data_IF_855888286562
#
_entry.id   IF_855888286562
#
_cell.length_a   1.000
_cell.length_b   1.000
_cell.length_c   1.000
_cell.angle_alpha   90.00
_cell.angle_beta   90.00
_cell.angle_gamma   90.00
#
_symmetry.space_group_name_H-M   'P 1'
#
loop_
_entity.id
_entity.type
_entity.pdbx_description
1 polymer ?
#
# COMPACT_ATOMS: atom_id res chain seq x y z
N UNK A 1 -22.47 -25.64 -63.41
CA UNK A 1 -22.80 -24.33 -63.38
C UNK A 1 -21.96 -23.57 -63.61
N UNK A 2 -21.16 -22.94 -64.04
CA UNK A 2 -20.43 -23.56 -65.69
C UNK A 2 -19.00 -22.68 -66.17
N UNK A 3 -18.46 -23.55 -67.29
CA UNK A 3 -17.43 -23.30 -67.65
C UNK A 3 -16.27 -22.87 -66.84
N UNK A 4 -15.07 -23.68 -66.79
CA UNK A 4 -14.25 -24.55 -68.21
C UNK A 4 -13.78 -23.78 -69.43
N UNK A 5 -12.26 -23.14 -69.48
CA UNK A 5 -11.75 -23.14 -70.37
C UNK A 5 -10.47 -23.55 -70.20
N UNK A 6 -9.83 -24.63 -71.64
CA UNK A 6 -8.31 -24.79 -71.28
C UNK A 6 -7.71 -24.36 -71.95
N UNK A 7 -7.00 -25.10 -73.08
CA UNK A 7 -5.40 -25.30 -72.97
C UNK A 7 -4.52 -24.64 -73.68
N UNK A 8 -2.96 -24.57 -73.72
CA UNK A 8 -2.23 -25.00 -74.40
C UNK A 8 -0.72 -24.29 -74.79
N UNK A 9 0.25 -25.70 -74.87
CA UNK A 9 1.48 -25.28 -76.07
C UNK A 9 2.26 -24.16 -75.40
N UNK A 10 3.75 -24.99 -75.30
CA UNK A 10 4.96 -25.36 -75.38
C UNK A 10 5.56 -24.45 -77.16
N UNK A 11 6.41 -24.48 -77.20
CA UNK A 11 7.47 -25.09 -77.68
C UNK A 11 9.13 -24.19 -76.95
N UNK A 12 10.08 -25.21 -76.69
CA UNK A 12 11.05 -25.01 -76.91
C UNK A 12 11.35 -23.79 -77.94
N UNK A 13 13.17 -23.66 -77.57
CA UNK A 13 14.34 -24.47 -77.54
C UNK A 13 15.50 -23.27 -77.16
N UNK A 14 16.79 -23.76 -77.00
CA UNK A 14 18.08 -23.47 -76.93
C UNK A 14 19.08 -22.48 -75.58
N UNK A 15 18.98 -22.58 -74.54
CA UNK A 15 20.65 -22.91 -74.31
C UNK A 15 21.65 -21.90 -74.13
N UNK A 16 22.27 -21.36 -73.24
CA UNK A 16 23.48 -21.42 -73.46
C UNK A 16 24.07 -21.29 -71.61
N UNK A 17 24.76 -22.21 -71.30
CA UNK A 17 25.50 -22.71 -69.90
C UNK A 17 26.23 -21.41 -69.76
N UNK A 18 26.42 -20.49 -68.83
CA UNK A 18 27.79 -19.86 -68.89
C UNK A 18 27.76 -20.20 -66.86
N UNK A 19 28.74 -21.70 -67.02
CA UNK A 19 29.63 -21.36 -65.98
C UNK A 19 30.57 -20.92 -65.36
N UNK A 20 30.80 -20.14 -64.07
CA UNK A 20 31.92 -19.77 -63.61
C UNK A 20 31.96 -18.38 -63.34
N UNK A 21 31.83 -18.02 -61.88
CA UNK A 21 32.46 -17.35 -61.34
C UNK A 21 31.75 -17.44 -59.55
N UNK A 22 31.97 -18.74 -59.23
CA UNK A 22 32.49 -18.21 -57.68
C UNK A 22 33.50 -17.40 -57.03
N UNK A 23 33.66 -16.86 -57.10
CA UNK A 23 34.92 -15.95 -55.99
C UNK A 23 34.75 -16.39 -54.83
N UNK A 24 35.05 -17.68 -54.74
CA UNK A 24 35.67 -18.05 -53.46
C UNK A 24 36.74 -17.53 -53.51
N UNK A 25 36.83 -16.35 -52.65
CA UNK A 25 38.23 -15.33 -52.38
C UNK A 25 38.68 -16.74 -51.82
N UNK A 26 40.21 -17.44 -51.75
CA UNK A 26 40.67 -17.86 -50.69
C UNK A 26 41.34 -17.45 -50.08
N UNK A 27 41.19 -16.92 -48.96
CA UNK A 27 41.53 -16.44 -47.75
C UNK A 27 42.61 -16.54 -47.82
N UNK A 28 43.96 -15.72 -47.38
CA UNK A 28 44.87 -16.57 -46.84
C UNK A 28 44.95 -16.87 -45.63
N UNK A 29 45.61 -17.96 -44.72
CA UNK A 29 45.52 -18.60 -43.66
C UNK A 29 45.36 -17.54 -42.70
N UNK A 30 46.25 -16.33 -42.70
CA UNK A 30 46.15 -15.46 -41.74
C UNK A 30 45.01 -14.03 -41.74
N UNK A 31 44.24 -14.17 -43.25
CA UNK A 31 43.36 -13.33 -43.33
C UNK A 31 42.05 -14.51 -42.54
N UNK A 32 42.06 -15.60 -42.71
CA UNK A 32 41.08 -16.60 -41.84
C UNK A 32 41.05 -16.64 -40.60
N UNK A 33 42.27 -16.23 -39.73
CA UNK A 33 42.61 -16.18 -38.47
C UNK A 33 42.02 -15.03 -37.54
N UNK A 34 42.23 -13.64 -38.73
CA UNK A 34 41.58 -12.55 -37.93
C UNK A 34 40.14 -12.49 -38.06
N UNK A 35 39.53 -12.98 -39.32
CA UNK A 35 37.93 -13.01 -39.32
C UNK A 35 37.67 -13.49 -38.41
N UNK A 36 38.21 -14.77 -37.64
CA UNK A 36 37.61 -15.53 -36.38
C UNK A 36 37.68 -15.07 -35.65
N UNK A 37 39.19 -14.46 -35.29
CA UNK A 37 39.30 -13.60 -33.73
C UNK A 37 38.16 -12.06 -34.06
N UNK A 38 38.09 -11.75 -34.95
CA UNK A 38 36.59 -10.69 -35.19
C UNK A 38 35.80 -10.97 -34.66
N UNK A 39 34.87 -12.01 -35.30
CA UNK A 39 33.88 -12.50 -34.60
C UNK A 39 33.77 -12.99 -33.19
N UNK A 40 34.76 -13.86 -32.72
CA UNK A 40 35.17 -14.14 -31.11
C UNK A 40 35.12 -12.96 -30.68
N UNK A 41 36.01 -11.70 -30.98
CA UNK A 41 35.72 -10.59 -30.34
C UNK A 41 34.32 -10.08 -30.14
N UNK A 42 33.27 -9.74 -31.48
CA UNK A 42 32.31 -8.87 -31.98
C UNK A 42 31.07 -9.69 -30.75
N UNK A 43 31.38 -11.11 -30.70
CA UNK A 43 30.74 -12.13 -29.98
C UNK A 43 30.72 -11.55 -28.34
N UNK A 44 32.41 -11.60 -27.92
CA UNK A 44 32.00 -11.26 -26.73
C UNK A 44 31.64 -9.69 -25.72
N UNK A 45 32.07 -9.13 -26.79
CA UNK A 45 31.79 -7.91 -26.80
C UNK A 45 30.04 -7.68 -26.67
N UNK A 46 29.79 -8.43 -27.47
CA UNK A 46 27.85 -8.61 -26.96
C UNK A 46 27.65 -9.20 -26.16
N UNK A 47 28.07 -9.94 -25.80
CA UNK A 47 28.21 -10.71 -24.09
C UNK A 47 28.45 -9.62 -23.08
N UNK A 48 29.50 -9.07 -23.16
CA UNK A 48 30.05 -8.23 -21.98
C UNK A 48 28.75 -6.98 -21.73
N UNK A 49 28.04 -6.47 -23.01
CA UNK A 49 26.93 -5.74 -23.05
C UNK A 49 25.84 -6.24 -22.40
N UNK A 50 25.28 -7.40 -23.10
CA UNK A 50 24.37 -8.25 -22.26
C UNK A 50 24.41 -8.41 -20.90
N UNK A 51 25.56 -8.83 -20.51
CA UNK A 51 25.67 -8.64 -18.94
C UNK A 51 25.72 -7.67 -18.00
N UNK A 52 26.07 -6.69 -18.62
CA UNK A 52 26.46 -5.41 -18.24
C UNK A 52 25.23 -4.69 -17.84
N UNK A 53 24.27 -4.49 -19.11
CA UNK A 53 22.89 -4.18 -19.02
C UNK A 53 22.15 -5.36 -17.55
N UNK A 54 22.24 -6.29 -17.78
CA UNK A 54 21.58 -7.43 -16.98
C UNK A 54 22.44 -7.43 -15.33
N UNK A 55 23.08 -6.53 -14.93
CA UNK A 55 24.07 -6.02 -13.97
C UNK A 55 23.51 -4.92 -13.88
N UNK A 56 23.68 -3.79 -14.21
CA UNK A 56 22.70 -2.33 -14.21
C UNK A 56 21.31 -3.05 -13.61
N UNK A 57 20.47 -3.91 -14.46
CA UNK A 57 18.56 -4.22 -13.79
C UNK A 57 19.33 -4.60 -12.60
N UNK A 58 19.77 -5.92 -12.39
CA UNK A 58 19.96 -6.44 -11.01
C UNK A 58 20.25 -5.50 -9.99
N UNK A 59 21.34 -4.67 -10.10
CA UNK A 59 21.43 -3.40 -9.48
C UNK A 59 20.42 -2.71 -8.53
N UNK A 60 19.58 -2.16 -9.97
CA UNK A 60 18.23 -1.38 -10.05
C UNK A 60 17.43 -2.36 -8.71
N UNK A 61 17.03 -3.74 -9.53
CA UNK A 61 15.96 -4.88 -8.04
C UNK A 61 16.80 -4.57 -6.95
N UNK A 62 18.00 -4.54 -6.65
CA UNK A 62 18.26 -4.52 -5.65
C UNK A 62 18.40 -3.39 -4.68
N UNK A 63 18.14 -2.37 -5.43
CA UNK A 63 18.04 -0.91 -4.43
C UNK A 63 16.63 -1.02 -4.44
N UNK A 64 15.83 -1.18 -5.30
CA UNK A 64 13.99 -1.13 -5.16
C UNK A 64 13.63 -1.95 -3.90
N UNK A 65 14.19 -3.31 -3.84
CA UNK A 65 14.06 -3.86 -2.83
C UNK A 65 14.30 -3.90 -1.46
N UNK A 66 16.08 -3.13 -1.29
CA UNK A 66 16.16 -2.64 0.17
C UNK A 66 15.27 -1.66 0.21
N UNK A 67 15.14 -0.62 -0.64
CA UNK A 67 14.03 1.26 -0.03
C UNK A 67 12.83 -0.10 0.17
N UNK A 68 12.31 -0.97 -0.21
CA UNK A 68 10.83 -1.60 -0.01
C UNK A 68 11.15 -1.99 1.10
N UNK A 69 11.87 -2.84 1.99
CA UNK A 69 12.48 -3.58 3.11
C UNK A 69 12.51 -2.57 3.82
N UNK A 70 13.20 -1.45 3.82
CA UNK A 70 13.17 -0.29 4.91
C UNK A 70 11.75 0.30 5.22
N UNK A 71 11.35 0.62 4.11
CA UNK A 71 9.67 0.95 4.26
C UNK A 71 8.61 0.23 5.11
N UNK A 72 8.99 -1.05 5.13
CA UNK A 72 8.00 -2.27 5.29
C UNK A 72 8.73 -2.22 6.68
N UNK A 73 9.77 -2.82 7.17
CA UNK A 73 10.50 -2.21 8.21
C UNK A 73 10.32 -1.10 9.47
N UNK A 74 10.37 -0.28 9.19
CA UNK A 74 9.62 1.06 9.60
C UNK A 74 8.18 1.28 9.67
N UNK A 75 7.37 0.57 9.06
CA UNK A 75 5.47 0.79 9.17
C UNK A 75 5.62 -0.46 10.49
N UNK A 76 6.46 -1.72 10.26
CA UNK A 76 6.07 -2.61 11.39
C UNK A 76 6.57 -1.88 12.50
N UNK A 77 7.98 -1.50 12.59
CA UNK A 77 7.89 -0.94 13.88
C UNK A 77 6.60 0.27 14.63
N UNK A 78 5.86 1.58 13.51
CA UNK A 78 5.34 2.13 13.57
C UNK A 78 3.92 1.29 13.95
N UNK A 79 3.76 0.29 13.54
CA UNK A 79 2.32 -0.42 13.78
C UNK A 79 2.32 -1.74 14.70
N UNK A 80 3.65 -2.09 15.01
CA UNK A 80 3.84 -2.93 16.12
C UNK A 80 2.46 -3.56 17.03
N UNK A 81 2.25 -2.52 17.65
CA UNK A 81 1.27 -2.32 18.56
C UNK A 81 -0.10 -2.22 18.16
N UNK A 82 -0.56 -2.14 17.19
CA UNK A 82 -1.74 -1.74 16.55
C UNK A 82 -3.00 -2.91 17.51
N UNK A 83 -2.62 -3.90 17.07
CA UNK A 83 -3.54 -5.27 17.58
C UNK A 83 -3.45 -5.01 19.19
N UNK A 84 -2.75 -5.10 19.77
CA UNK A 84 -2.53 -4.92 21.68
C UNK A 84 -3.12 -3.92 21.88
N UNK A 85 -2.92 -2.57 21.32
CA UNK A 85 -3.79 -1.29 22.11
C UNK A 85 -5.11 -1.30 21.28
N UNK A 86 -5.05 -2.24 20.18
CA UNK A 86 -7.07 -2.15 20.45
C UNK A 86 -7.93 -3.02 21.13
N UNK A 87 -6.81 -3.68 21.66
CA UNK A 87 -7.13 -4.92 22.27
C UNK A 87 -7.57 -4.67 24.12
N UNK A 88 -7.00 -3.28 23.97
CA UNK A 88 -7.11 -2.70 25.44
C UNK A 88 -7.87 -1.72 25.68
N UNK A 89 -8.33 -1.03 24.46
CA UNK A 89 -9.20 0.01 24.22
C UNK A 89 -10.78 -0.64 24.97
N UNK A 90 -11.14 -1.96 25.08
CA UNK A 90 -12.39 -2.38 26.06
C UNK A 90 -12.38 -2.49 27.56
N UNK A 91 -11.20 -2.57 27.74
CA UNK A 91 -10.74 -2.15 29.09
C UNK A 91 -11.01 -1.15 29.67
N UNK A 92 -10.43 0.17 28.95
CA UNK A 92 -10.63 1.52 29.06
C UNK A 92 -12.35 2.02 29.15
N UNK A 93 -13.27 1.24 27.77
CA UNK A 93 -14.18 1.35 27.98
C UNK A 93 -15.15 0.96 29.46
N UNK A 94 -14.78 -0.14 29.91
CA UNK A 94 -15.31 -0.31 30.92
C UNK A 94 -14.91 0.28 32.21
N UNK A 95 -14.01 1.05 32.28
CA UNK A 95 -13.65 2.22 33.43
C UNK A 95 -14.31 3.10 32.87
N UNK A 96 -14.75 3.99 32.11
CA UNK A 96 -15.58 5.27 31.74
C UNK A 96 -17.48 4.76 32.02
N UNK A 97 -17.04 3.26 31.48
CA UNK A 97 -19.08 2.62 32.15
C UNK A 97 -19.41 2.67 33.07
N UNK A 98 -18.03 2.08 34.42
CA UNK A 98 -18.12 2.22 35.07
C UNK A 98 -18.45 3.44 36.11
N UNK A 99 -17.77 4.44 35.80
CA UNK A 99 -17.55 5.94 36.17
C UNK A 99 -19.32 6.64 36.02
N UNK A 100 -19.78 6.04 34.67
CA UNK A 100 -20.92 6.53 34.13
C UNK A 100 -22.11 5.62 34.74
N UNK A 101 -21.91 4.83 36.03
CA UNK A 101 -23.25 4.15 36.75
C UNK A 101 -23.38 5.14 38.06
N UNK A 102 -21.75 4.92 38.52
CA UNK A 102 -21.73 5.81 39.89
C UNK A 102 -22.52 7.01 39.82
N UNK A 103 -23.38 7.32 41.04
CA UNK A 103 -23.79 8.58 41.64
C UNK A 103 -22.77 9.42 41.94
N UNK A 104 -22.53 9.98 41.03
CA UNK A 104 -21.29 11.51 41.44
C UNK A 104 -21.62 11.50 43.02
N UNK A 105 -22.73 12.37 43.48
CA UNK A 105 -23.37 13.32 44.19
C UNK A 105 -23.41 11.78 45.86
N UNK A 106 -22.78 10.59 45.49
CA UNK A 106 -23.19 10.41 47.03
C UNK A 106 -21.09 10.71 47.61
N UNK A 107 -20.94 10.66 48.60
CA UNK A 107 -19.75 11.01 49.06
C UNK A 107 -18.77 9.74 49.04
N UNK A 108 -19.43 8.48 49.44
CA UNK A 108 -18.99 7.16 50.06
C UNK A 108 -18.14 6.78 48.74
N UNK A 109 -18.40 6.94 47.29
CA UNK A 109 -17.95 6.78 45.89
C UNK A 109 -17.40 7.83 45.43
N UNK A 110 -16.51 8.71 46.48
CA UNK A 110 -15.94 9.43 45.92
C UNK A 110 -14.26 9.63 45.53
N UNK A 111 -14.17 8.71 46.90
CA UNK A 111 -12.60 8.46 46.18
C UNK A 111 -12.61 7.52 45.41
N UNK A 112 -13.31 6.28 45.01
CA UNK A 112 -13.66 5.55 43.75
C UNK A 112 -13.44 6.00 42.77
N UNK A 113 -14.57 7.10 42.58
CA UNK A 113 -14.23 8.09 41.46
C UNK A 113 -12.77 8.38 40.93
N UNK A 114 -12.06 9.18 41.70
CA UNK A 114 -10.98 9.80 41.96
C UNK A 114 -9.85 8.70 41.51
N UNK A 115 -10.07 7.66 41.97
CA UNK A 115 -9.51 6.35 41.62
C UNK A 115 -8.89 5.85 40.10
N UNK A 116 -10.35 5.67 39.78
CA UNK A 116 -10.72 5.49 37.98
C UNK A 116 -10.42 6.62 37.30
N UNK A 117 -10.85 7.61 37.91
CA UNK A 117 -10.31 9.04 37.05
C UNK A 117 -8.65 8.61 36.76
N UNK A 118 -7.95 8.73 37.69
CA UNK A 118 -6.37 8.77 38.15
C UNK A 118 -6.07 7.55 37.20
N UNK A 119 -6.69 6.62 37.02
CA UNK A 119 -6.29 5.15 36.60
C UNK A 119 -6.17 5.40 35.09
N UNK A 120 -7.62 6.13 34.80
CA UNK A 120 -7.67 6.14 33.25
C UNK A 120 -6.89 7.53 32.72
N UNK A 121 -6.27 8.47 33.02
CA UNK A 121 -5.78 9.71 32.59
C UNK A 121 -4.25 9.13 32.77
N UNK A 122 -3.60 8.18 33.80
CA UNK A 122 -2.37 7.52 33.70
C UNK A 122 -2.47 6.38 32.27
N UNK A 123 -3.12 5.69 32.66
CA UNK A 123 -3.07 4.41 31.28
C UNK A 123 -2.98 5.76 29.16
N UNK A 124 -3.62 6.76 29.53
CA UNK A 124 -3.95 7.53 28.09
C UNK A 124 -2.52 8.21 28.23
N UNK A 125 -1.80 8.52 29.56
CA UNK A 125 -0.57 9.45 29.40
C UNK A 125 0.69 8.14 28.97
N UNK A 126 0.48 7.13 29.04
CA UNK A 126 1.10 5.66 28.97
C UNK A 126 0.58 5.17 27.53
N UNK A 127 -0.22 5.12 27.19
CA UNK A 127 -0.49 4.59 25.26
C UNK A 127 -0.37 6.34 24.47
N UNK A 128 -0.34 7.36 24.31
CA UNK A 128 -0.07 8.38 24.01
C UNK A 128 1.72 8.02 23.97
N UNK A 129 2.17 8.13 24.81
CA UNK A 129 3.87 7.82 24.62
C UNK A 129 4.26 6.99 23.62
N UNK A 130 3.31 5.28 23.26
CA UNK A 130 3.09 4.85 22.07
C UNK A 130 2.68 5.31 20.48
N UNK A 131 2.14 6.52 20.80
CA UNK A 131 1.64 7.27 19.46
C UNK A 131 -0.26 6.99 19.29
N UNK A 132 -0.38 6.50 20.74
CA UNK A 132 -1.94 5.95 20.68
C UNK A 132 -2.86 7.56 20.94
N UNK A 133 -3.32 8.26 19.98
CA UNK A 133 -4.40 9.44 20.43
C UNK A 133 -5.93 9.13 20.64
N UNK A 134 -6.46 9.70 21.77
CA UNK A 134 -7.94 9.59 22.09
C UNK A 134 -8.75 10.70 20.63
N UNK A 135 -9.63 10.16 20.14
CA UNK A 135 -10.76 10.79 19.80
C UNK A 135 -12.01 11.25 20.41
N UNK A 136 -12.07 12.11 21.18
CA UNK A 136 -13.46 12.92 21.51
C UNK A 136 -14.18 13.86 20.75
N UNK A 137 -14.79 13.63 19.43
CA UNK A 137 -14.98 14.64 19.09
C UNK A 137 -16.35 15.42 19.31
N UNK A 138 -17.07 15.29 20.78
CA UNK A 138 -18.07 16.02 21.36
C UNK A 138 -17.89 17.83 20.92
N UNK A 139 -19.12 18.21 20.58
CA UNK A 139 -19.02 19.27 19.70
C UNK A 139 -18.31 19.78 18.43
N UNK A 140 -17.72 19.06 18.02
CA UNK A 140 -17.15 19.06 17.12
C UNK A 140 -17.88 18.79 15.40
N UNK A 141 -17.80 19.08 14.51
CA UNK A 141 -18.10 18.43 13.07
C UNK A 141 -17.70 17.24 13.14
N UNK A 142 -18.83 16.17 12.29
CA UNK A 142 -18.71 15.06 11.83
C UNK A 142 -18.12 14.43 10.93
N UNK A 143 -16.70 14.03 11.20
CA UNK A 143 -15.86 13.57 10.08
C UNK A 143 -16.31 11.91 10.11
N UNK A 144 -16.89 11.49 9.19
CA UNK A 144 -16.62 9.84 8.26
C UNK A 144 -15.44 9.20 8.52
N UNK A 145 -14.87 9.61 8.03
CA UNK A 145 -12.88 9.26 8.33
C UNK A 145 -12.76 8.50 9.31
N UNK A 146 -13.25 9.17 10.76
CA UNK A 146 -12.75 9.03 12.00
C UNK A 146 -14.22 8.63 13.30
N UNK A 147 -15.08 8.95 12.73
CA UNK A 147 -16.67 8.82 13.64
C UNK A 147 -17.53 7.38 12.61
N UNK A 148 -18.21 6.90 13.61
CA UNK A 148 -19.52 6.08 13.47
C UNK A 148 -20.63 7.31 13.71
N UNK A 149 -21.53 7.70 13.47
CA UNK A 149 -22.66 7.66 13.70
C UNK A 149 -23.74 6.87 13.95
N UNK A 150 -24.11 6.65 15.24
CA UNK A 150 -25.11 6.09 15.47
C UNK A 150 -26.38 5.65 16.02
N UNK A 151 -27.01 7.85 16.03
CA UNK A 151 -28.01 7.95 15.85
C UNK A 151 -28.17 9.47 15.70
N UNK A 152 -28.74 10.10 15.00
CA UNK A 152 -29.50 11.31 14.63
C UNK A 152 -30.32 12.30 15.43
N UNK A 153 -29.50 13.21 16.91
CA UNK A 153 -30.98 13.67 17.34
C UNK A 153 -31.16 15.53 16.71
N UNK A 154 -32.65 15.87 16.76
CA UNK A 154 -32.87 17.08 16.25
C UNK A 154 -32.47 18.09 17.78
N UNK A 155 -31.90 18.93 17.24
CA UNK A 155 -31.18 19.99 19.00
C UNK A 155 -31.25 21.09 17.68
N UNK A 156 -31.60 22.37 18.62
CA UNK A 156 -31.77 23.89 17.92
C UNK A 156 -30.34 23.91 18.78
N UNK A 157 -29.49 23.61 19.47
CA UNK A 157 -28.38 24.13 20.13
C UNK A 157 -27.28 24.07 19.50
N UNK A 158 -27.03 22.81 18.55
CA UNK A 158 -25.66 22.67 17.86
C UNK A 158 -25.95 22.74 16.05
N UNK A 159 -25.27 23.44 15.12
CA UNK A 159 -25.81 23.40 13.89
C UNK A 159 -25.62 22.02 13.34
N UNK A 160 -26.34 21.46 12.10
CA UNK A 160 -26.83 20.34 11.63
C UNK A 160 -24.90 19.76 11.21
N UNK A 161 -24.86 18.13 11.37
CA UNK A 161 -23.75 17.74 11.49
C UNK A 161 -22.98 17.79 12.02
N UNK A 162 -23.35 18.06 13.47
CA UNK A 162 -22.20 17.94 14.64
C UNK A 162 -22.37 17.00 15.55
N UNK A 163 -21.30 16.66 15.78
CA UNK A 163 -21.23 15.49 17.24
C UNK A 163 -22.09 16.20 18.25
N UNK A 164 -23.08 15.66 19.01
CA UNK A 164 -23.83 15.89 20.21
C UNK A 164 -23.38 15.22 21.48
N UNK A 165 -23.21 13.88 21.55
CA UNK A 165 -22.13 12.91 22.42
C UNK A 165 -21.11 11.75 21.84
N UNK A 166 -20.66 11.53 22.51
CA UNK A 166 -19.49 10.63 22.22
C UNK A 166 -20.26 9.30 23.25
N UNK A 167 -20.78 8.23 22.19
CA UNK A 167 -20.81 6.99 23.18
C UNK A 167 -20.22 5.80 23.71
N UNK A 168 -19.01 5.76 23.11
CA UNK A 168 -17.68 5.35 22.99
C UNK A 168 -16.46 6.18 22.20
N UNK A 169 -15.48 6.39 23.06
CA UNK A 169 -14.38 7.41 22.41
C UNK A 169 -13.62 6.18 20.86
N UNK A 170 -13.41 7.62 20.26
CA UNK A 170 -12.66 6.75 19.25
C UNK A 170 -10.87 6.46 19.42
N UNK A 171 -10.16 6.20 19.21
CA UNK A 171 -8.48 5.91 19.04
C UNK A 171 -7.86 6.41 17.72
N UNK A 172 -6.63 6.77 17.49
CA UNK A 172 -5.61 6.20 16.61
C UNK A 172 -4.01 5.67 16.58
N UNK A 173 -3.68 5.07 16.34
CA UNK A 173 -1.94 4.95 16.56
C UNK A 173 -1.34 5.57 15.00
N UNK A 174 -0.63 6.34 15.47
CA UNK A 174 0.17 7.48 14.86
C UNK A 174 -0.22 7.70 13.16
N UNK A 175 -1.24 8.05 13.35
CA UNK A 175 -2.38 9.01 12.28
C UNK A 175 -2.91 7.22 11.80
N UNK A 176 -3.13 6.21 12.10
CA UNK A 176 -3.88 5.04 11.52
C UNK A 176 -4.85 4.88 12.49
N UNK A 177 -6.09 5.10 12.14
CA UNK A 177 -7.23 4.69 13.03
C UNK A 177 -7.35 3.51 13.46
N UNK A 178 -7.82 3.21 14.90
CA UNK A 178 -7.42 1.77 15.72
C UNK A 178 -9.30 1.83 15.67
N UNK A 179 -10.16 3.10 15.92
CA UNK A 179 -11.57 2.36 16.16
C UNK A 179 -11.93 3.31 16.06
N UNK A 180 -12.80 3.83 15.17
CA UNK A 180 -14.18 5.28 15.34
C UNK A 180 -14.59 5.40 16.72
N UNK A 181 -15.09 6.65 16.75
CA UNK A 181 -15.84 7.05 18.06
C UNK A 181 -16.85 7.10 17.39
N UNK A 182 -17.85 6.52 18.25
CA UNK A 182 -19.19 6.24 18.37
C UNK A 182 -19.94 7.47 18.77
N UNK A 183 -20.86 8.28 18.02
CA UNK A 183 -21.21 9.04 17.96
C UNK A 183 -22.67 9.57 17.70
N UNK A 184 -23.23 10.49 18.40
CA UNK A 184 -24.62 10.93 17.98
C UNK A 184 -24.23 12.45 17.41
N UNK A 185 -25.10 12.35 16.65
CA UNK A 185 -25.17 13.91 15.16
C UNK A 185 -25.98 14.66 15.58
N UNK A 186 -25.93 15.53 15.14
CA UNK A 186 -27.31 16.79 15.21
C UNK A 186 -28.11 17.06 14.02
N UNK A 187 -29.27 16.68 13.80
CA UNK A 187 -29.94 16.64 12.76
C UNK A 187 -30.58 18.51 12.75
N UNK A 188 -30.95 19.37 11.77
CA UNK A 188 -32.10 19.96 11.99
C UNK A 188 -33.22 19.69 12.86
N UNK A 189 -34.13 20.76 13.37
CA UNK A 189 -35.19 20.25 13.99
C UNK A 189 -36.48 20.94 13.02
N UNK A 190 -37.56 19.80 13.08
CA UNK A 190 -38.53 19.87 11.82
C UNK A 190 -39.55 20.82 12.11
#
# INVERSE_FOLDING_TARGET
MTEQHKPAETPEELNQTTDSHADTVELSSEQTIISKLEEELAKTQSQLAEQHDLMLRIKADADNARRRAAQDVEKAHKFALEKFASDLLPVLDNLERALNFINREDEAFKGVIEGIELTMKSFLDTVEKYGVIQLDPAGQPFNPEQHQAMSMQPTADLPPNTVTFVMQKGYELNGRLLRPAMVGVSKAPE
#
